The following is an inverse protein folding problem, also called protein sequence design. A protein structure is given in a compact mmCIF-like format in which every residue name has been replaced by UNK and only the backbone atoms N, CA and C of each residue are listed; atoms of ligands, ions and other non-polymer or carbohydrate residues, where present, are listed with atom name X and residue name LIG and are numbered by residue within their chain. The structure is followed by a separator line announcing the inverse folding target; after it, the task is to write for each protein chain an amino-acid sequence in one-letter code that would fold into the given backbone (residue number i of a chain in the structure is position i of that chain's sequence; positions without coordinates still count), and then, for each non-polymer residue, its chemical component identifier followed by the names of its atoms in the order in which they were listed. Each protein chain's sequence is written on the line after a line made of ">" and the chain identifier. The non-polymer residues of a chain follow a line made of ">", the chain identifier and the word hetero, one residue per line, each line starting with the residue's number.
data_IF_543169050679
#
_entry.id   IF_543169050679
#
_cell.length_a   1.000
_cell.length_b   1.000
_cell.length_c   1.000
_cell.angle_alpha   90.00
_cell.angle_beta   90.00
_cell.angle_gamma   90.00
#
_symmetry.space_group_name_H-M   'P 1'
#
loop_
_entity.id
_entity.type
_entity.pdbx_description
1 polymer ?
#
# COMPACT_ATOMS: atom_id res chain seq x y z
N UNK A 1 9.95 -29.44 -24.94
CA UNK A 1 9.07 -28.72 -25.48
C UNK A 1 8.56 -27.46 -24.73
N UNK A 2 8.79 -26.44 -25.21
CA UNK A 2 8.71 -24.74 -24.27
C UNK A 2 7.36 -24.70 -25.07
N UNK A 3 6.51 -24.91 -24.36
CA UNK A 3 4.79 -24.87 -24.55
C UNK A 3 4.71 -23.03 -24.18
N UNK A 4 5.34 -22.26 -25.09
CA UNK A 4 5.45 -20.90 -25.07
C UNK A 4 3.90 -20.38 -25.37
N UNK A 5 2.99 -20.07 -24.42
CA UNK A 5 1.74 -19.58 -24.71
C UNK A 5 1.89 -17.68 -25.03
N UNK A 6 1.83 -17.17 -25.79
CA UNK A 6 2.14 -15.71 -26.34
C UNK A 6 0.98 -15.11 -25.63
N UNK A 7 0.97 -14.37 -24.36
CA UNK A 7 -0.41 -13.84 -23.87
C UNK A 7 0.03 -12.30 -24.20
N UNK A 8 -0.86 -12.00 -25.00
CA UNK A 8 -0.87 -10.41 -25.25
C UNK A 8 -1.42 -9.64 -24.48
N UNK A 9 -0.69 -8.37 -24.34
CA UNK A 9 -0.95 -7.37 -23.38
C UNK A 9 -2.46 -7.32 -22.71
N UNK A 10 -3.55 -7.51 -23.69
CA UNK A 10 -4.98 -7.36 -23.38
C UNK A 10 -5.08 -8.64 -22.31
N UNK A 11 -4.61 -9.98 -22.80
CA UNK A 11 -4.83 -10.79 -21.70
C UNK A 11 -4.28 -11.15 -20.53
N UNK A 12 -2.84 -10.42 -20.50
CA UNK A 12 -2.17 -10.03 -19.39
C UNK A 12 -3.01 -8.98 -18.48
N UNK A 13 -3.22 -7.79 -18.98
CA UNK A 13 -4.38 -7.20 -18.21
C UNK A 13 -5.39 -8.33 -17.66
N UNK A 14 -6.25 -8.98 -18.24
CA UNK A 14 -7.58 -9.40 -18.02
C UNK A 14 -7.22 -10.65 -16.52
N UNK A 15 -5.94 -11.41 -16.86
CA UNK A 15 -5.22 -12.19 -15.77
C UNK A 15 -4.95 -11.51 -14.65
N UNK A 16 -4.24 -10.47 -14.48
CA UNK A 16 -4.02 -9.97 -13.15
C UNK A 16 -5.04 -8.92 -12.51
N UNK A 17 -6.19 -8.66 -13.14
CA UNK A 17 -7.61 -7.80 -13.07
C UNK A 17 -7.82 -9.13 -12.00
N UNK A 18 -8.49 -10.72 -12.73
CA UNK A 18 -8.85 -11.07 -11.98
C UNK A 18 -8.34 -12.22 -10.50
N UNK A 19 -6.79 -11.96 -10.97
CA UNK A 19 -5.87 -12.45 -9.78
C UNK A 19 -6.44 -11.24 -8.63
N UNK A 20 -6.28 -10.32 -8.99
CA UNK A 20 -6.87 -9.09 -7.77
C UNK A 20 -8.57 -8.45 -7.47
N UNK A 21 -9.22 -9.09 -8.12
CA UNK A 21 -10.76 -9.54 -7.71
C UNK A 21 -10.22 -10.80 -6.86
N UNK A 22 -10.16 -11.72 -7.24
CA UNK A 22 -9.93 -13.02 -6.34
C UNK A 22 -9.08 -12.81 -4.53
N UNK A 23 -7.92 -12.32 -4.74
CA UNK A 23 -7.35 -12.19 -3.85
C UNK A 23 -7.96 -10.65 -2.70
N UNK A 24 -8.26 -10.39 -3.57
CA UNK A 24 -9.32 -8.88 -2.93
C UNK A 24 -11.02 -10.12 -1.93
N UNK A 25 -11.11 -10.59 -2.75
CA UNK A 25 -12.32 -11.15 -2.10
C UNK A 25 -11.68 -12.56 -0.82
N UNK A 26 -10.33 -13.13 -0.85
CA UNK A 26 -9.97 -13.77 -0.51
C UNK A 26 -9.27 -12.79 1.15
N UNK A 27 -8.95 -11.36 0.65
CA UNK A 27 -7.93 -11.22 1.36
C UNK A 27 -9.23 -10.37 2.49
N UNK A 28 -10.18 -10.95 3.23
CA UNK A 28 -10.96 -10.46 4.21
C UNK A 28 -10.11 -8.48 4.67
N UNK A 29 -11.52 -8.05 4.87
CA UNK A 29 -11.11 -6.92 4.93
C UNK A 29 -9.87 -6.58 6.46
N UNK A 30 -8.78 -6.05 6.29
CA UNK A 30 -7.75 -6.20 6.59
C UNK A 30 -8.01 -6.06 8.31
N UNK A 31 -7.82 -6.82 9.32
CA UNK A 31 -8.15 -7.33 10.66
C UNK A 31 -7.74 -5.09 11.36
N UNK A 32 -8.40 -5.13 12.09
CA UNK A 32 -8.09 -3.76 12.89
C UNK A 32 -6.01 -3.62 13.46
N UNK A 33 -5.80 -2.75 13.08
CA UNK A 33 -4.26 -3.14 12.89
C UNK A 33 -4.55 -3.27 14.81
N UNK A 34 -3.31 -4.09 14.94
CA UNK A 34 -3.11 -4.62 16.76
C UNK A 34 -2.89 -3.29 17.35
N UNK A 35 -3.50 -3.29 18.86
CA UNK A 35 -3.69 -1.79 19.10
C UNK A 35 -1.87 -1.45 19.51
N UNK A 36 -0.57 -2.04 19.40
CA UNK A 36 0.62 -1.52 19.36
C UNK A 36 0.98 -0.54 18.53
N UNK A 37 0.29 -0.66 17.28
CA UNK A 37 0.23 0.19 15.88
C UNK A 37 -0.24 1.07 15.89
N UNK A 38 -1.64 1.40 16.43
CA UNK A 38 -2.28 2.70 16.78
C UNK A 38 -1.57 3.37 17.33
N UNK A 39 -1.20 2.88 18.65
CA UNK A 39 -0.49 3.83 19.67
C UNK A 39 0.84 4.44 18.95
N UNK A 40 1.85 3.70 18.13
CA UNK A 40 2.93 3.78 17.73
C UNK A 40 2.16 5.35 16.65
N UNK A 41 1.48 5.33 15.92
CA UNK A 41 0.91 5.92 14.75
C UNK A 41 0.20 7.24 15.86
N UNK A 42 0.45 7.26 17.00
CA UNK A 42 -0.24 8.82 18.03
C UNK A 42 0.47 9.31 18.38
N UNK A 43 1.70 8.25 18.73
CA UNK A 43 3.08 8.79 19.09
C UNK A 43 3.85 9.45 18.00
N UNK A 44 3.49 9.07 16.58
CA UNK A 44 4.50 9.32 15.46
C UNK A 44 4.07 10.87 15.20
N UNK A 45 2.62 11.21 15.42
CA UNK A 45 1.78 12.41 15.20
C UNK A 45 1.89 13.62 16.09
N UNK A 46 1.88 12.85 17.01
CA UNK A 46 2.59 13.81 18.40
C UNK A 46 4.00 14.25 18.44
N UNK A 47 5.04 13.65 18.14
CA UNK A 47 5.90 13.74 17.87
C UNK A 47 6.09 15.25 16.14
N UNK A 48 5.06 14.94 15.42
CA UNK A 48 5.30 15.62 14.10
C UNK A 48 4.39 17.27 14.41
N UNK A 49 3.97 17.32 15.12
CA UNK A 49 3.14 18.46 16.21
C UNK A 49 4.24 19.55 16.92
N UNK A 50 5.07 18.28 17.42
CA UNK A 50 6.19 19.18 18.55
C UNK A 50 7.03 19.30 17.47
N UNK A 51 7.76 18.99 16.55
CA UNK A 51 8.84 18.83 15.43
C UNK A 51 9.25 20.02 14.96
N UNK A 52 10.09 20.78 14.96
CA UNK A 52 10.49 22.01 14.04
C UNK A 52 10.51 21.62 12.47
N UNK A 53 10.35 22.58 11.92
CA UNK A 53 10.13 22.47 10.29
C UNK A 53 11.46 21.84 10.32
N UNK A 54 11.84 21.34 9.70
CA UNK A 54 13.03 20.73 8.73
C UNK A 54 12.88 21.20 7.33
N UNK A 55 12.28 21.69 6.62
CA UNK A 55 12.30 22.57 5.71
C UNK A 55 12.70 23.70 6.04
N UNK A 56 13.78 24.66 5.28
CA UNK A 56 14.77 25.44 5.46
C UNK A 56 13.58 26.89 5.04
N UNK A 57 13.44 28.11 5.69
CA UNK A 57 12.43 29.48 5.49
C UNK A 57 13.34 29.43 4.66
N UNK A 58 12.36 29.84 2.92
CA UNK A 58 13.30 30.36 1.94
C UNK A 58 13.30 31.63 2.40
N UNK A 59 14.69 32.03 2.89
CA UNK A 59 15.17 33.52 3.13
C UNK A 59 14.86 34.63 2.27
N UNK A 60 13.68 35.81 2.02
CA UNK A 60 13.63 37.00 1.05
C UNK A 60 14.72 37.64 1.07
#
# INVERSE_FOLDING_TARGET
>A
MHNRIDIDHTHSRAIVREIGERLYVSLKPEPEPPTRFEKQIDQLRELEERSPSIVPSAEH
#
